data_IF_821507595906
#
_entry.id   IF_821507595906
#
_cell.length_a   1.000
_cell.length_b   1.000
_cell.length_c   1.000
_cell.angle_alpha   90.00
_cell.angle_beta   90.00
_cell.angle_gamma   90.00
#
_symmetry.space_group_name_H-M   'P 1'
#
loop_
_entity.id
_entity.type
_entity.pdbx_description
1 polymer ?
#
# COMPACT_ATOMS: atom_id res chain seq x y z
N UNK A 1 -60.08 -2.72 -23.28
CA UNK A 1 -58.74 -2.06 -23.10
C UNK A 1 -58.56 -1.32 -21.56
N UNK A 2 -57.91 -2.31 -21.11
CA UNK A 2 -57.51 -2.00 -19.75
C UNK A 2 -56.25 -1.43 -19.13
N UNK A 3 -56.11 -0.33 -18.77
CA UNK A 3 -53.98 0.24 -19.00
C UNK A 3 -53.98 0.39 -17.72
N UNK A 4 -53.11 -1.13 -17.22
CA UNK A 4 -52.95 -0.72 -15.64
C UNK A 4 -51.73 0.08 -15.30
N UNK A 5 -51.30 1.32 -14.86
CA UNK A 5 -50.55 2.21 -14.34
C UNK A 5 -49.53 1.24 -13.58
N UNK A 6 -48.42 1.03 -14.13
CA UNK A 6 -47.02 0.39 -13.31
C UNK A 6 -46.26 1.62 -12.74
N UNK A 7 -46.50 2.27 -11.57
CA UNK A 7 -45.61 2.65 -10.86
C UNK A 7 -44.35 2.08 -10.29
N UNK A 8 -43.40 2.87 -11.46
CA UNK A 8 -42.08 1.86 -10.99
C UNK A 8 -41.25 3.02 -9.81
N UNK A 9 -41.15 2.24 -8.54
CA UNK A 9 -40.93 2.53 -7.35
C UNK A 9 -39.04 2.48 -7.64
N UNK A 10 -38.28 4.05 -8.13
CA UNK A 10 -37.37 4.09 -7.57
C UNK A 10 -36.71 4.20 -6.44
N UNK A 11 -36.29 3.15 -5.94
CA UNK A 11 -35.21 3.09 -4.92
C UNK A 11 -33.84 3.69 -5.24
N UNK A 12 -34.17 4.93 -4.74
CA UNK A 12 -32.53 5.52 -4.14
C UNK A 12 -31.91 4.91 -3.17
N UNK A 13 -31.26 3.90 -3.21
CA UNK A 13 -29.91 3.89 -2.57
C UNK A 13 -29.12 5.14 -2.22
N UNK A 14 -29.42 5.83 -0.94
CA UNK A 14 -28.02 6.91 -0.71
C UNK A 14 -26.76 5.92 -0.61
N UNK A 15 -25.83 5.80 -1.24
CA UNK A 15 -24.47 5.37 -0.73
C UNK A 15 -23.78 6.06 0.56
N UNK A 16 -24.03 4.88 1.23
CA UNK A 16 -23.44 5.88 2.91
C UNK A 16 -22.36 6.35 2.21
N UNK A 17 -21.90 7.55 3.45
CA UNK A 17 -20.76 7.83 2.98
C UNK A 17 -19.20 6.70 3.86
N UNK A 18 -18.56 6.43 2.27
CA UNK A 18 -17.66 5.63 2.74
C UNK A 18 -16.47 6.25 3.75
N UNK A 19 -16.38 5.54 4.65
CA UNK A 19 -15.66 5.66 5.55
C UNK A 19 -14.61 6.47 5.18
N UNK A 20 -13.35 7.34 5.48
CA UNK A 20 -11.85 7.87 4.93
C UNK A 20 -11.25 7.00 5.01
N UNK A 21 -11.03 6.20 4.02
CA UNK A 21 -9.96 4.55 4.42
C UNK A 21 -8.80 5.27 4.73
N UNK A 22 -7.82 4.41 5.64
CA UNK A 22 -6.51 5.10 5.83
C UNK A 22 -5.42 4.45 4.47
N UNK A 23 -4.10 5.14 4.47
CA UNK A 23 -3.10 4.29 3.99
C UNK A 23 -2.22 3.51 5.02
N UNK A 24 -2.52 2.28 4.89
CA UNK A 24 -2.12 1.47 5.79
C UNK A 24 -0.27 1.20 5.42
N UNK A 25 0.11 1.10 4.34
CA UNK A 25 0.79 0.92 3.51
C UNK A 25 1.52 1.84 2.64
N UNK A 26 2.90 2.36 2.44
CA UNK A 26 3.92 3.36 1.46
C UNK A 26 5.05 3.40 2.20
N UNK A 27 6.00 3.85 1.07
CA UNK A 27 7.18 4.61 1.56
C UNK A 27 6.82 6.22 2.30
N UNK A 28 7.15 6.14 3.81
CA UNK A 28 7.74 7.63 4.24
C UNK A 28 8.36 8.67 2.94
N UNK A 29 7.37 9.99 2.66
CA UNK A 29 7.93 10.91 1.87
C UNK A 29 9.06 11.37 2.32
N UNK A 30 9.80 11.04 3.44
CA UNK A 30 11.35 11.19 4.25
C UNK A 30 12.47 10.24 4.03
N UNK A 31 12.09 9.12 3.24
CA UNK A 31 13.32 8.09 3.60
C UNK A 31 14.24 8.20 2.37
N UNK A 32 15.52 8.20 2.56
CA UNK A 32 16.41 7.84 1.15
C UNK A 32 16.17 6.12 1.34
N UNK A 33 15.38 5.38 0.46
CA UNK A 33 15.11 4.28 0.59
C UNK A 33 16.64 3.24 0.21
N UNK A 34 17.57 3.21 1.10
CA UNK A 34 18.77 2.46 1.15
C UNK A 34 18.71 1.10 1.15
N UNK A 35 17.00 0.93 1.06
CA UNK A 35 16.74 -0.87 0.67
C UNK A 35 15.52 -0.87 0.12
N UNK A 36 15.95 -0.61 -1.07
CA UNK A 36 15.14 -1.49 -2.32
C UNK A 36 15.97 -2.69 -2.33
N UNK A 37 15.95 -3.50 -2.58
CA UNK A 37 16.07 -4.52 -2.50
C UNK A 37 15.83 -5.22 -4.30
N UNK A 38 17.30 -4.70 -4.91
CA UNK A 38 16.64 -5.48 -6.65
C UNK A 38 16.47 -7.38 -6.60
N UNK A 39 15.24 -7.52 -7.27
CA UNK A 39 15.26 -9.17 -7.15
C UNK A 39 14.72 -9.35 -8.62
N UNK A 40 15.40 -10.51 -8.77
CA UNK A 40 15.25 -11.40 -10.07
C UNK A 40 13.62 -11.55 -9.85
N UNK A 41 12.60 -11.24 -10.93
CA UNK A 41 11.44 -11.89 -11.57
C UNK A 41 11.59 -13.51 -11.95
N UNK A 42 11.33 -14.61 -11.27
CA UNK A 42 11.30 -15.24 -11.99
C UNK A 42 10.76 -16.06 -13.63
N UNK A 43 11.72 -15.70 -14.46
CA UNK A 43 11.45 -15.76 -15.84
C UNK A 43 11.47 -14.28 -16.70
N UNK A 44 11.81 -13.44 -16.39
CA UNK A 44 11.55 -12.34 -17.07
C UNK A 44 12.44 -12.22 -17.85
N UNK A 45 12.07 -11.80 -19.49
CA UNK A 45 12.81 -11.15 -20.36
C UNK A 45 12.13 -9.49 -20.73
N UNK A 46 13.60 -8.92 -21.02
CA UNK A 46 13.15 -7.44 -21.12
C UNK A 46 12.10 -7.22 -22.13
N UNK A 47 11.08 -7.20 -21.90
CA UNK A 47 10.02 -6.27 -23.38
C UNK A 47 9.54 -4.90 -22.13
N UNK A 48 9.83 -3.86 -23.00
CA UNK A 48 9.50 -2.68 -22.81
C UNK A 48 7.71 -2.26 -22.93
N UNK A 49 7.06 -3.59 -22.94
CA UNK A 49 5.74 -3.88 -22.60
C UNK A 49 5.14 -4.02 -21.17
N UNK A 50 6.30 -4.83 -20.51
CA UNK A 50 6.23 -5.34 -18.87
C UNK A 50 7.05 -4.33 -18.25
N UNK A 51 7.10 -3.14 -17.87
CA UNK A 51 8.17 -2.17 -17.31
C UNK A 51 7.53 -2.78 -15.84
N UNK A 52 8.03 -3.42 -15.23
CA UNK A 52 7.84 -3.64 -13.51
C UNK A 52 8.89 -2.72 -12.68
N UNK A 53 7.95 -2.16 -12.01
CA UNK A 53 7.94 -1.14 -10.78
C UNK A 53 7.74 -2.01 -9.64
N UNK A 54 9.14 -2.23 -8.41
CA UNK A 54 8.74 -3.21 -7.40
C UNK A 54 8.76 -1.97 -6.30
N UNK A 55 8.01 -1.39 -5.11
CA UNK A 55 8.27 -1.01 -4.12
C UNK A 55 8.31 -2.01 -2.90
N UNK A 56 8.91 -1.81 -2.17
CA UNK A 56 9.50 -2.55 -0.65
C UNK A 56 8.56 -2.17 0.65
N UNK A 57 7.72 -2.59 0.58
CA UNK A 57 6.43 -2.45 1.52
C UNK A 57 6.40 -2.94 2.99
N UNK A 58 6.69 -2.60 4.16
CA UNK A 58 6.66 -3.51 5.60
C UNK A 58 5.25 -2.53 6.20
N UNK A 59 4.36 -4.04 6.13
CA UNK A 59 3.13 -3.31 7.16
C UNK A 59 3.48 -3.23 8.54
N UNK A 60 3.30 -2.26 9.52
CA UNK A 60 3.56 -3.10 11.27
C UNK A 60 2.69 -3.76 11.48
N UNK A 61 1.43 -4.07 10.96
CA UNK A 61 0.75 -4.82 11.50
C UNK A 61 -0.16 -5.58 10.37
N UNK A 62 -0.91 -6.83 10.29
CA UNK A 62 -1.73 -7.41 9.29
C UNK A 62 -2.70 -6.30 8.82
N UNK A 63 -2.76 -6.23 7.70
CA UNK A 63 -4.07 -5.09 6.88
C UNK A 63 -4.34 -5.96 5.90
N UNK A 64 -5.71 -5.03 5.64
CA UNK A 64 -6.55 -6.10 4.26
C UNK A 64 -6.40 -4.32 3.40
N UNK A 65 -5.56 -4.73 2.30
CA UNK A 65 -5.47 -3.64 1.67
C UNK A 65 -6.77 -3.76 0.53
N UNK A 66 -7.82 -2.94 0.04
CA UNK A 66 -9.13 -2.65 -0.39
C UNK A 66 -8.75 -1.55 -1.52
N UNK A 67 -7.71 -0.92 -1.74
CA UNK A 67 -7.68 -0.36 -2.63
C UNK A 67 -5.79 0.12 -2.94
N UNK A 68 -5.24 0.10 -3.78
CA UNK A 68 -3.75 1.14 -4.57
C UNK A 68 -4.10 2.08 -5.39
N UNK A 69 -3.37 2.80 -4.80
CA UNK A 69 -3.06 4.14 -5.50
C UNK A 69 -1.54 4.18 -6.10
N UNK A 70 -1.40 4.47 -6.60
CA UNK A 70 0.31 4.71 -7.75
C UNK A 70 0.04 5.90 -8.58
N UNK A 71 1.68 6.14 -8.75
CA UNK A 71 1.65 7.71 -9.63
C UNK A 71 2.49 7.42 -10.92
N UNK A 72 1.75 7.99 -12.18
CA UNK A 72 2.65 8.24 -13.40
C UNK A 72 2.21 8.41 -14.70
N UNK A 73 2.41 7.89 -15.77
CA UNK A 73 1.66 8.12 -16.84
C UNK A 73 2.67 7.85 -17.89
N UNK A 74 2.35 8.72 -19.45
CA UNK A 74 3.22 8.46 -20.27
C UNK A 74 4.15 9.86 -20.42
N UNK A 75 5.30 9.43 -20.60
CA UNK A 75 6.74 10.55 -20.13
C UNK A 75 6.36 11.55 -21.66
N UNK A 76 6.07 11.13 -23.06
CA UNK A 76 6.07 12.15 -24.00
C UNK A 76 4.15 12.76 -24.55
N UNK A 77 3.30 12.40 -23.04
CA UNK A 77 2.27 12.83 -23.73
C UNK A 77 2.02 14.07 -22.83
N UNK A 78 1.99 15.12 -23.80
CA UNK A 78 1.67 16.57 -23.08
C UNK A 78 0.31 16.72 -22.74
N UNK A 79 -0.20 16.07 -23.22
CA UNK A 79 -2.19 15.90 -23.62
C UNK A 79 -2.91 15.34 -23.28
N UNK A 80 -2.65 13.90 -22.71
CA UNK A 80 -3.31 12.62 -22.21
C UNK A 80 -2.09 11.43 -22.12
N UNK A 81 -2.43 10.13 -21.14
CA UNK A 81 -1.71 9.15 -21.21
C UNK A 81 -2.77 8.44 -22.00
N UNK A 82 -2.67 7.85 -23.38
CA UNK A 82 -3.42 7.21 -24.76
C UNK A 82 -3.01 6.01 -24.59
N UNK A 83 -1.63 5.61 -24.26
CA UNK A 83 -0.95 4.22 -24.69
C UNK A 83 -1.29 3.04 -23.71
N UNK A 84 -2.36 3.61 -22.59
CA UNK A 84 -2.05 2.48 -21.74
C UNK A 84 -3.40 1.75 -21.67
N UNK A 85 -3.56 0.63 -22.17
CA UNK A 85 -5.10 -0.41 -21.70
C UNK A 85 -5.40 -0.97 -20.37
N UNK A 86 -4.26 -0.49 -19.52
CA UNK A 86 -4.68 -0.95 -18.48
C UNK A 86 -3.62 -1.64 -17.33
N UNK A 87 -3.53 -2.29 -16.20
CA UNK A 87 -2.57 -2.00 -15.71
C UNK A 87 -2.33 -3.74 -14.46
N UNK A 88 -1.08 -4.53 -15.23
CA UNK A 88 -1.04 -5.41 -14.24
C UNK A 88 -0.69 -5.06 -12.35
N UNK A 89 -1.00 -5.83 -11.87
CA UNK A 89 -0.73 -5.81 -10.06
C UNK A 89 -0.14 -7.03 -10.15
N UNK A 90 0.89 -7.14 -9.48
CA UNK A 90 1.89 -8.58 -8.73
C UNK A 90 2.60 -8.33 -7.22
N UNK A 91 2.11 -8.99 -6.62
CA UNK A 91 2.49 -8.60 -5.13
C UNK A 91 3.27 -9.82 -4.58
N UNK A 92 4.64 -9.42 -4.58
CA UNK A 92 5.19 -10.63 -3.74
C UNK A 92 5.91 -10.59 -2.04
N UNK A 93 5.64 -11.63 -1.88
CA UNK A 93 6.45 -11.81 -0.38
C UNK A 93 8.07 -11.91 -0.27
N UNK A 94 8.60 -10.81 0.45
CA UNK A 94 9.76 -10.91 0.33
C UNK A 94 10.93 -11.76 1.12
N UNK A 95 11.49 -12.69 1.32
CA UNK A 95 12.31 -13.74 2.17
C UNK A 95 13.68 -13.50 2.20
N UNK A 96 14.26 -12.34 2.73
CA UNK A 96 16.10 -11.94 2.03
C UNK A 96 16.01 -11.94 0.52
N UNK A 97 17.04 -12.45 -0.30
CA UNK A 97 16.77 -12.16 -1.80
C UNK A 97 15.65 -12.97 -2.51
N UNK A 98 14.76 -13.82 -1.82
CA UNK A 98 13.44 -14.57 -2.64
C UNK A 98 12.61 -14.04 -2.63
N UNK A 99 11.69 -13.60 -3.90
CA UNK A 99 10.77 -13.61 -3.77
C UNK A 99 9.84 -14.13 -4.07
N UNK A 100 8.88 -14.44 -3.50
CA UNK A 100 7.19 -15.19 -3.87
C UNK A 100 6.51 -14.73 -4.10
N UNK A 101 5.79 -15.20 -5.28
CA UNK A 101 4.29 -14.22 -5.82
C UNK A 101 3.24 -14.68 -4.76
N UNK A 102 2.23 -13.78 -4.11
CA UNK A 102 1.03 -14.14 -3.74
C UNK A 102 0.05 -13.41 -4.67
N UNK A 103 0.09 -12.48 -5.17
CA UNK A 103 -0.87 -12.01 -6.22
C UNK A 103 -0.92 -11.78 -7.69
N UNK A 104 -1.23 -11.90 -8.35
CA UNK A 104 -0.95 -11.70 -9.28
C UNK A 104 -2.34 -11.36 -10.27
N UNK A 105 -2.85 -9.92 -10.75
CA UNK A 105 -4.39 -9.44 -11.32
C UNK A 105 -3.74 -8.67 -12.35
N UNK A 106 -4.74 -8.47 -13.43
CA UNK A 106 -5.16 -7.46 -14.40
C UNK A 106 -6.03 -6.78 -14.20
N UNK A 107 -6.00 -5.46 -14.31
CA UNK A 107 -6.62 -4.13 -14.32
C UNK A 107 -6.90 -3.76 -16.10
N UNK A 108 -8.00 -3.41 -16.58
CA UNK A 108 -8.51 -2.66 -17.59
C UNK A 108 -8.25 -1.09 -16.96
N UNK A 109 -7.97 -0.05 -18.29
CA UNK A 109 -7.99 1.02 -17.40
C UNK A 109 -9.11 1.61 -17.47
N UNK A 110 -10.60 1.40 -17.28
CA UNK A 110 -11.94 1.49 -16.67
C UNK A 110 -11.92 1.50 -15.06
N UNK A 111 -11.18 0.19 -14.79
CA UNK A 111 -10.91 0.24 -13.28
C UNK A 111 -9.64 0.99 -12.40
N UNK A 112 -9.19 1.76 -13.07
CA UNK A 112 -8.18 2.75 -12.81
C UNK A 112 -7.93 4.28 -13.52
N UNK A 113 -8.35 5.02 -13.30
CA UNK A 113 -9.67 5.61 -14.26
C UNK A 113 -8.26 7.22 -13.59
N UNK A 114 -7.45 7.82 -14.55
CA UNK A 114 -6.50 8.52 -14.34
C UNK A 114 -7.18 10.14 -13.47
N UNK A 115 -6.50 10.58 -12.48
CA UNK A 115 -6.70 11.93 -11.76
C UNK A 115 -5.60 12.08 -12.32
N UNK A 116 -6.05 13.41 -12.67
CA UNK A 116 -4.56 14.49 -12.72
C UNK A 116 -4.55 15.14 -11.89
N UNK A 117 -3.01 15.36 -11.23
CA UNK A 117 -2.32 15.75 -10.22
C UNK A 117 -1.97 17.43 -10.18
N UNK A 118 -1.59 17.50 -11.46
CA UNK A 118 -1.22 19.12 -11.90
C UNK A 118 0.04 19.53 -11.65
N UNK A 119 0.82 18.20 -11.16
CA UNK A 119 2.27 17.82 -11.43
C UNK A 119 2.58 17.43 -12.62
N UNK A 120 4.04 17.78 -12.85
CA UNK A 120 4.81 17.31 -13.78
C UNK A 120 5.99 16.19 -13.86
N UNK A 121 6.12 15.35 -14.44
CA UNK A 121 7.32 14.53 -14.50
C UNK A 121 8.06 13.87 -15.21
N UNK A 122 9.16 12.84 -15.46
CA UNK A 122 10.54 12.85 -16.70
C UNK A 122 11.09 14.52 -17.60
N UNK A 123 11.74 13.96 -17.89
CA UNK A 123 12.72 14.89 -18.58
C UNK A 123 12.17 15.52 -19.51
N UNK A 124 10.57 15.49 -20.31
CA UNK A 124 9.91 16.10 -21.54
C UNK A 124 9.05 16.86 -20.33
N UNK A 125 8.64 17.30 -18.85
CA UNK A 125 7.91 17.68 -18.14
C UNK A 125 6.48 17.31 -18.45
N UNK A 126 6.10 15.82 -18.67
CA UNK A 126 4.98 15.11 -18.84
C UNK A 126 3.79 15.61 -17.64
N UNK A 127 2.49 15.62 -17.66
CA UNK A 127 1.41 15.74 -16.97
C UNK A 127 1.86 14.83 -16.01
N UNK A 128 1.47 14.96 -14.74
CA UNK A 128 1.25 13.58 -13.57
C UNK A 128 0.02 13.15 -13.06
N UNK A 129 -0.21 11.83 -13.15
CA UNK A 129 -1.76 11.36 -13.12
C UNK A 129 -1.78 10.30 -11.63
N UNK A 130 -2.54 10.00 -10.89
CA UNK A 130 -2.57 9.67 -10.05
C UNK A 130 -3.44 8.25 -10.32
N UNK A 131 -3.56 6.88 -9.95
CA UNK A 131 -4.45 6.10 -10.26
C UNK A 131 -4.85 5.25 -9.16
N UNK A 132 -6.20 4.91 -9.18
CA UNK A 132 -6.70 3.85 -7.98
C UNK A 132 -7.21 2.47 -8.63
N UNK A 133 -6.52 1.36 -8.21
CA UNK A 133 -7.22 -0.27 -8.15
C UNK A 133 -7.61 -0.67 -7.06
N UNK A 134 -9.38 -0.69 -7.24
CA UNK A 134 -10.24 -1.04 -6.89
C UNK A 134 -10.05 -2.75 -6.49
N UNK A 135 -9.90 -3.07 -5.47
CA UNK A 135 -10.00 -4.56 -4.79
C UNK A 135 -11.04 -4.71 -4.10
N UNK A 136 -11.78 -3.86 -3.90
CA UNK A 136 -12.85 -3.91 -2.65
C UNK A 136 -13.70 -5.27 -2.75
N UNK A 137 -13.30 -6.15 -3.90
CA UNK A 137 -14.45 -7.14 -4.31
C UNK A 137 -13.72 -8.39 -3.94
N UNK A 138 -12.33 -8.33 -3.44
CA UNK A 138 -11.74 -8.94 -3.40
C UNK A 138 -10.36 -8.50 -2.80
N UNK A 139 -10.08 -8.09 -1.65
CA UNK A 139 -9.41 -8.01 -0.83
C UNK A 139 -7.70 -8.44 -0.80
N UNK A 140 -7.03 -7.49 -0.42
CA UNK A 140 -5.81 -8.39 -0.21
C UNK A 140 -5.14 -8.37 1.14
N UNK A 141 -5.02 -9.63 2.08
CA UNK A 141 -4.92 -9.95 3.46
C UNK A 141 -2.96 -9.86 3.33
N UNK A 142 -2.55 -8.67 4.06
CA UNK A 142 -1.13 -8.92 4.43
C UNK A 142 -0.49 -8.81 5.46
N UNK A 143 0.48 -9.63 6.06
CA UNK A 143 0.41 -9.94 7.37
C UNK A 143 1.25 -8.93 8.11
N UNK A 144 1.57 -8.16 8.70
CA UNK A 144 2.47 -7.69 10.04
C UNK A 144 3.86 -8.07 9.89
N UNK A 145 4.86 -7.35 10.01
CA UNK A 145 6.24 -7.90 9.96
C UNK A 145 6.83 -7.98 8.66
N UNK A 146 6.19 -8.35 7.80
CA UNK A 146 6.45 -8.83 6.52
C UNK A 146 7.34 -7.40 5.44
N UNK A 147 8.08 -8.25 4.69
CA UNK A 147 8.14 -7.48 3.36
C UNK A 147 7.58 -7.48 2.28
N UNK A 148 6.89 -6.69 1.88
CA UNK A 148 6.43 -7.19 0.19
C UNK A 148 6.94 -6.41 -0.44
N UNK A 149 6.64 -6.91 -1.62
CA UNK A 149 7.28 -6.29 -3.24
C UNK A 149 5.74 -5.96 -3.83
N UNK A 150 5.28 -4.75 -4.10
CA UNK A 150 4.34 -4.27 -4.77
C UNK A 150 4.67 -3.87 -6.17
N UNK A 151 4.25 -4.44 -6.98
CA UNK A 151 4.40 -4.26 -8.55
C UNK A 151 3.45 -3.72 -9.17
N UNK A 152 3.46 -2.89 -10.13
CA UNK A 152 2.53 -2.42 -10.86
C UNK A 152 3.01 -2.45 -12.65
N UNK A 153 2.24 -2.95 -13.07
CA UNK A 153 2.81 -2.63 -15.00
C UNK A 153 1.77 -1.97 -15.20
N UNK A 154 2.19 -0.98 -16.34
CA UNK A 154 1.30 -0.56 -17.65
C UNK A 154 0.84 -1.14 -19.10
N UNK A 155 0.13 -1.80 -19.05
CA UNK A 155 -0.33 -2.79 -20.34
C UNK A 155 -0.37 -1.41 -21.49
N UNK A 156 0.34 -1.82 -22.37
CA UNK A 156 0.32 -0.74 -23.64
C UNK A 156 -0.94 -1.34 -25.07
N UNK A 157 -1.23 -0.41 -25.53
CA UNK A 157 -1.77 -1.09 -26.92
C UNK A 157 -0.78 -1.61 -28.17
N UNK A 158 0.41 -0.24 -27.91
CA UNK A 158 1.55 -0.06 -28.66
C UNK A 158 2.92 -0.69 -27.90
N UNK A 159 4.00 -1.42 -28.69
CA UNK A 159 4.84 -1.58 -27.75
C UNK A 159 5.60 -0.21 -27.96
N UNK A 160 6.44 0.29 -27.11
CA UNK A 160 7.64 1.62 -27.15
C UNK A 160 8.47 1.22 -28.59
N UNK A 161 8.22 2.42 -29.53
CA UNK A 161 9.15 1.83 -30.95
C UNK A 161 9.91 3.83 -30.42
N UNK A 162 11.32 4.32 -30.46
CA UNK A 162 12.22 5.14 -30.92
C UNK A 162 11.13 6.07 -30.94
N UNK A 163 10.80 6.93 -29.80
CA UNK A 163 9.77 8.49 -29.52
C UNK A 163 8.44 7.99 -29.48
N UNK A 164 7.63 6.61 -29.08
CA UNK A 164 7.04 6.51 -28.52
C UNK A 164 6.71 6.34 -27.03
N UNK A 165 5.95 7.24 -26.07
CA UNK A 165 4.69 6.34 -25.10
C UNK A 165 4.98 5.44 -24.49
N UNK A 166 6.29 4.82 -23.28
CA UNK A 166 6.39 4.04 -22.43
C UNK A 166 5.72 5.00 -21.18
N UNK A 167 5.38 3.99 -20.42
CA UNK A 167 4.45 4.19 -19.09
C UNK A 167 5.77 4.45 -18.21
N UNK A 168 6.16 5.64 -17.48
CA UNK A 168 6.97 6.15 -16.89
C UNK A 168 6.06 6.32 -15.48
N UNK A 169 7.44 5.87 -14.26
CA UNK A 169 6.85 6.22 -12.95
C UNK A 169 6.80 7.37 -12.30
N UNK A 170 6.14 8.02 -11.29
CA UNK A 170 6.38 9.07 -10.31
C UNK A 170 6.10 8.67 -9.00
N UNK A 171 6.21 9.73 -8.35
CA UNK A 171 6.22 10.20 -6.67
C UNK A 171 4.91 10.73 -6.78
N UNK A 172 4.15 11.06 -6.17
CA UNK A 172 2.95 11.56 -5.06
C UNK A 172 3.33 13.27 -5.78
N UNK A 173 4.31 13.53 -5.66
CA UNK A 173 4.78 15.09 -5.72
C UNK A 173 5.63 15.13 -6.79
N UNK A 174 5.57 14.58 -7.65
CA UNK A 174 6.17 14.86 -8.93
C UNK A 174 8.04 14.26 -9.08
N UNK A 175 8.53 15.24 -10.11
CA UNK A 175 9.45 15.65 -10.33
C UNK A 175 10.86 15.00 -9.12
N UNK A 176 10.35 14.57 -8.10
CA UNK A 176 11.17 14.66 -7.19
C UNK A 176 12.43 13.24 -7.07
N UNK A 177 12.09 12.53 -7.95
CA UNK A 177 12.81 10.76 -8.54
C UNK A 177 12.12 9.57 -8.00
N UNK A 178 11.97 8.24 -8.68
CA UNK A 178 11.70 7.15 -7.81
C UNK A 178 12.63 6.29 -7.70
N UNK A 179 12.82 5.80 -6.24
CA UNK A 179 13.59 4.44 -5.73
C UNK A 179 13.24 3.00 -6.62
N UNK A 180 13.30 2.47 -7.77
CA UNK A 180 13.51 1.74 -8.99
C UNK A 180 14.00 0.12 -8.61
N UNK A 181 13.28 -0.54 -8.32
CA UNK A 181 13.59 -1.66 -8.61
C UNK A 181 13.05 -2.23 -9.83
N UNK A 182 14.03 -2.31 -10.97
CA UNK A 182 13.79 -2.06 -12.20
C UNK A 182 13.62 -4.32 -12.99
N UNK A 183 13.72 -4.82 -12.04
CA UNK A 183 13.57 -6.30 -12.22
C UNK A 183 14.15 -7.03 -13.19
N UNK A 184 15.41 -6.37 -13.92
CA UNK A 184 16.50 -6.35 -14.70
C UNK A 184 17.14 -7.20 -14.32
N UNK A 185 17.43 -8.08 -13.48
CA UNK A 185 18.66 -8.34 -13.20
C UNK A 185 20.02 -7.99 -13.06
N UNK A 186 19.87 -6.06 -13.16
CA UNK A 186 21.32 -5.67 -12.78
C UNK A 186 21.34 -5.12 -11.17
N UNK A 187 19.97 -5.41 -10.74
CA UNK A 187 20.39 -4.59 -9.10
C UNK A 187 19.29 -2.98 -9.25
N UNK A 188 19.10 -2.18 -8.20
CA UNK A 188 18.73 -1.05 -8.56
C UNK A 188 19.60 -0.43 -9.18
N UNK A 189 18.88 0.41 -10.28
CA UNK A 189 19.50 2.02 -11.00
C UNK A 189 19.12 2.61 -9.81
N UNK A 190 20.50 2.55 -9.12
CA UNK A 190 20.78 4.04 -7.77
C UNK A 190 20.18 5.49 -9.14
N UNK A 191 18.61 5.69 -9.08
CA UNK A 191 18.72 7.21 -9.55
C UNK A 191 19.03 7.85 -8.26
N UNK A 192 19.55 8.99 -8.38
CA UNK A 192 19.77 10.27 -7.66
C UNK A 192 19.34 10.46 -6.71
N UNK A 193 19.88 9.69 -5.39
CA UNK A 193 19.64 9.54 -3.93
C UNK A 193 19.21 10.97 -3.43
N UNK A 194 18.04 11.58 -3.66
CA UNK A 194 17.55 12.77 -3.24
C UNK A 194 16.08 12.63 -3.28
N UNK A 195 14.78 12.13 -3.00
CA UNK A 195 13.33 12.47 -3.08
C UNK A 195 12.65 11.93 -1.89
N UNK A 196 11.52 12.38 -1.84
CA UNK A 196 10.47 12.47 -1.04
C UNK A 196 9.20 12.72 -1.71
N UNK A 197 8.94 11.09 -1.30
CA UNK A 197 7.62 10.51 -1.82
C UNK A 197 7.35 9.23 -2.16
N UNK A 198 5.70 8.84 -2.48
CA UNK A 198 5.30 7.39 -2.64
C UNK A 198 5.39 7.19 -3.97
N UNK A 199 5.85 6.14 -4.54
CA UNK A 199 5.23 5.62 -5.78
C UNK A 199 3.71 4.77 -5.91
N UNK A 200 3.56 4.06 -4.52
CA UNK A 200 2.67 3.46 -4.31
C UNK A 200 2.01 3.85 -3.24
N UNK A 201 0.98 3.57 -2.87
CA UNK A 201 -0.36 3.45 -1.19
C UNK A 201 -0.81 2.38 -1.84
N UNK A 202 -1.25 1.38 -0.25
CA UNK A 202 -1.82 0.48 0.11
C UNK A 202 -2.86 0.91 0.88
N UNK A 203 -4.10 1.06 0.69
CA UNK A 203 -5.16 1.93 1.05
C UNK A 203 -5.62 0.52 1.50
N UNK A 204 -6.91 0.67 2.72
CA UNK A 204 -7.53 -0.29 3.37
C UNK A 204 -8.14 -0.08 5.27
N UNK A 205 -7.70 -1.16 5.75
CA UNK A 205 -7.46 -1.58 6.70
C UNK A 205 -6.79 -2.24 7.28
N UNK A 206 -6.34 -1.68 8.37
CA UNK A 206 -5.08 -2.17 9.31
C UNK A 206 -5.72 -2.94 10.54
N UNK A 207 -5.49 -4.01 11.05
CA UNK A 207 -5.36 -4.57 12.08
C UNK A 207 -5.21 -3.49 13.70
N UNK A 208 -5.72 -3.19 14.46
CA UNK A 208 -5.56 -2.10 15.47
C UNK A 208 -4.38 -2.86 16.03
N UNK A 209 -3.96 -1.41 16.84
CA UNK A 209 -2.33 -1.64 17.29
C UNK A 209 -3.04 -2.36 18.58
N UNK A 210 -2.14 -3.63 19.16
CA UNK A 210 -2.03 -4.50 20.58
C UNK A 210 -2.06 -3.37 21.29
N UNK A 211 -3.00 -2.62 21.77
CA UNK A 211 -2.99 -2.19 23.25
C UNK A 211 -2.84 -2.92 24.39
N UNK A 212 -1.23 -3.22 24.36
CA UNK A 212 -1.14 -3.59 25.84
C UNK A 212 -1.79 -3.26 26.98
N UNK A 213 -1.92 -2.49 27.36
CA UNK A 213 -2.49 -1.42 28.22
C UNK A 213 -3.83 -2.20 28.83
N UNK A 214 -4.53 -2.60 27.48
CA UNK A 214 -6.46 -3.20 27.37
C UNK A 214 -5.54 -4.83 27.71
N UNK A 215 -5.38 -4.62 29.54
CA UNK A 215 -5.34 -6.47 29.66
C UNK A 215 -6.57 -7.54 29.70
N UNK A 216 -7.32 -6.89 29.96
CA UNK A 216 -8.89 -7.27 29.74
C UNK A 216 -9.08 -7.85 28.12
N UNK A 217 -9.01 -7.50 27.28
CA UNK A 217 -8.89 -7.36 25.75
C UNK A 217 -10.72 -7.19 25.35
N UNK A 218 -11.16 -6.10 25.99
CA UNK A 218 -12.09 -5.86 25.55
C UNK A 218 -12.58 -4.92 24.45
N UNK A 219 -10.67 -4.18 24.32
CA UNK A 219 -11.14 -3.45 23.44
C UNK A 219 -10.94 -2.02 23.40
N UNK A 220 -11.69 -1.77 25.28
CA UNK A 220 -11.79 -0.40 25.44
C UNK A 220 -10.15 -0.22 26.47
N UNK A 221 -9.73 0.71 26.31
CA UNK A 221 -8.10 1.42 27.36
C UNK A 221 -9.39 1.89 28.46
N UNK A 222 -9.76 1.26 29.86
CA UNK A 222 -10.28 1.93 30.52
C UNK A 222 -9.72 1.77 32.45
N UNK A 223 -10.18 1.93 33.02
CA UNK A 223 -9.74 1.56 34.38
C UNK A 223 -9.71 0.64 34.59
N UNK A 224 -10.58 -0.34 34.34
CA UNK A 224 -11.13 -1.78 34.38
C UNK A 224 -9.80 -2.55 33.93
N UNK A 225 -8.51 -2.16 33.20
CA UNK A 225 -7.99 -2.85 32.76
C UNK A 225 -6.73 -2.78 34.10
N UNK A 226 -6.47 -1.49 34.77
CA UNK A 226 -5.89 -1.69 35.47
C UNK A 226 -6.24 -2.90 36.65
N UNK A 227 -7.11 -3.11 36.99
CA UNK A 227 -7.68 -4.34 37.96
C UNK A 227 -7.61 -5.56 37.26
N UNK A 228 -7.18 -5.40 36.25
CA UNK A 228 -6.99 -6.59 35.28
C UNK A 228 -4.97 -7.47 35.19
N UNK A 229 -4.96 -6.00 35.03
CA UNK A 229 -3.17 -6.41 34.93
C UNK A 229 -2.97 -6.64 36.54
N UNK A 230 -3.64 -6.14 37.81
CA UNK A 230 -2.70 -6.73 38.95
C UNK A 230 -3.65 -7.95 39.06
N UNK A 231 -4.26 -8.30 38.89
CA UNK A 231 -5.27 -9.94 38.26
C UNK A 231 -3.62 -10.75 37.86
N UNK A 232 -3.72 -10.29 36.49
CA UNK A 232 -2.37 -10.95 35.77
C UNK A 232 -1.07 -11.68 36.82
N UNK A 233 -0.61 -9.88 37.20
CA UNK A 233 0.88 -10.15 37.61
C UNK A 233 0.39 -10.81 39.28
N UNK A 234 -0.47 -10.79 39.96
CA UNK A 234 -0.57 -11.86 41.07
C UNK A 234 -0.42 -12.81 40.37
N UNK A 235 -0.83 -13.22 39.25
CA UNK A 235 -1.26 -14.87 38.92
C UNK A 235 -0.08 -15.13 38.19
N UNK A 236 0.94 -14.34 37.93
CA UNK A 236 1.88 -14.68 36.98
C UNK A 236 1.66 -15.13 35.34
N UNK A 237 1.03 -14.01 35.25
CA UNK A 237 0.42 -14.29 33.52
C UNK A 237 1.43 -13.29 33.12
N UNK A 238 1.53 -14.05 31.44
CA UNK A 238 2.52 -13.09 31.15
C UNK A 238 1.90 -12.09 30.25
N UNK A 239 0.60 -11.13 30.74
CA UNK A 239 -0.36 -10.06 29.85
C UNK A 239 -0.01 -9.21 30.99
N UNK A 240 0.46 -9.37 31.85
CA UNK A 240 1.29 -8.54 32.90
C UNK A 240 2.63 -7.92 32.60
N UNK A 241 3.21 -8.33 31.59
CA UNK A 241 4.29 -8.33 30.89
C UNK A 241 4.39 -7.04 29.87
N UNK A 242 4.74 -5.70 30.08
CA UNK A 242 4.12 -4.47 29.40
C UNK A 242 5.13 -3.72 28.82
N UNK A 243 6.69 -4.05 29.36
CA UNK A 243 7.90 -3.99 28.66
C UNK A 243 8.07 -4.99 27.43
N UNK A 244 7.68 -6.28 27.90
CA UNK A 244 8.05 -7.39 26.99
C UNK A 244 9.46 -7.46 26.96
N UNK A 245 10.17 -7.47 28.26
CA UNK A 245 11.25 -8.28 28.72
C UNK A 245 11.38 -9.87 29.04
N UNK A 246 10.32 -10.41 28.92
CA UNK A 246 9.98 -11.77 29.25
C UNK A 246 10.03 -11.87 31.16
N UNK A 247 10.19 -11.32 31.93
CA UNK A 247 10.17 -11.05 33.20
C UNK A 247 8.89 -9.87 33.74
N UNK A 248 8.09 -10.51 34.96
CA UNK A 248 7.28 -10.30 35.54
C UNK A 248 7.50 -9.29 36.44
N UNK A 249 7.94 -7.94 37.09
CA UNK A 249 8.82 -7.55 37.61
C UNK A 249 7.88 -6.30 37.92
N UNK A 250 8.43 -5.40 39.06
CA UNK A 250 7.64 -3.72 39.54
C UNK A 250 7.88 -3.06 37.83
N UNK A 251 8.43 -3.11 37.18
CA UNK A 251 9.24 -2.66 36.05
C UNK A 251 7.84 -2.26 35.21
N UNK A 252 7.11 -3.70 35.15
CA UNK A 252 6.05 -3.57 34.36
C UNK A 252 4.75 -2.61 34.40
N UNK A 253 5.07 -2.47 35.83
CA UNK A 253 3.77 -1.27 36.31
C UNK A 253 4.01 -0.16 35.96
N UNK A 254 5.50 0.09 35.37
CA UNK A 254 5.79 1.41 34.85
C UNK A 254 5.39 1.33 33.48
N UNK A 255 5.98 0.32 33.03
CA UNK A 255 5.32 0.79 31.58
C UNK A 255 3.72 0.36 31.40
N UNK A 256 2.93 -0.18 31.83
CA UNK A 256 1.68 -0.36 31.51
C UNK A 256 1.19 1.09 32.00
N UNK A 257 1.70 1.83 33.23
CA UNK A 257 1.04 3.61 33.17
C UNK A 257 1.79 4.18 31.84
N UNK A 258 2.59 3.69 31.20
CA UNK A 258 3.53 4.70 30.13
C UNK A 258 2.38 4.01 28.59
N UNK A 259 2.43 3.00 28.73
CA UNK A 259 1.01 2.77 27.58
C UNK A 259 -0.36 2.78 28.03
N UNK A 260 -1.00 3.18 28.83
CA UNK A 260 -2.36 3.71 29.49
C UNK A 260 -1.80 5.08 28.82
N UNK A 261 -1.53 6.09 29.34
CA UNK A 261 -1.16 7.68 29.16
C UNK A 261 -1.00 7.58 27.64
N UNK A 262 -0.27 6.58 27.23
CA UNK A 262 -0.35 7.09 25.42
C UNK A 262 -0.86 7.14 24.58
N UNK A 263 -2.62 6.02 25.52
CA UNK A 263 -3.48 5.89 24.58
C UNK A 263 -2.57 4.34 23.89
N UNK A 264 -3.81 3.58 23.62
CA UNK A 264 -3.51 2.67 21.91
C UNK A 264 -3.52 3.36 20.87
#
# INVERSE_FOLDING_TARGET
MDVRRLIALSLVCAAAPALAQDVIGGQSPQSPAQSAISAEEPGGAYIYDDQKLGENLTLPRTGVVERIRFWGGSETSEQNDLNTMGFRLQIFEQNGQTLTLLHDRRFGRGFALPTETGGTFGADGARLFSYELDLSHDPIELAGGQVYVVSVSALHFVPPRDGRESWSWASATGDGVVFVDLFDGIGLDEGDAGVTGLAIELIGEMEPAACLADVNGDGVLSPADFSAWVSAFNARDMRADQNGDGLLTPADFSAWVANYNAGC
#
